data_IF_895945351368
#
_entry.id   IF_895945351368
#
_cell.length_a   1.000
_cell.length_b   1.000
_cell.length_c   1.000
_cell.angle_alpha   90.00
_cell.angle_beta   90.00
_cell.angle_gamma   90.00
#
_symmetry.space_group_name_H-M   'P 1'
#
loop_
_entity.id
_entity.type
_entity.pdbx_description
1 polymer ?
#
# COMPACT_ATOMS: atom_id res chain seq x y z
N UNK A 1 -8.41 -10.69 -4.31
CA UNK A 1 -7.96 -9.78 -3.16
C UNK A 1 -6.74 -9.19 -3.77
N UNK A 2 -6.87 -7.89 -3.61
CA UNK A 2 -5.76 -6.61 -4.20
C UNK A 2 -5.22 -6.46 -2.90
N UNK A 3 -3.95 -6.30 -3.23
CA UNK A 3 -2.89 -5.79 -1.70
C UNK A 3 -2.31 -4.08 -2.23
N UNK A 4 -2.63 -3.47 -1.99
CA UNK A 4 -1.73 -2.01 -1.80
C UNK A 4 -0.45 -2.18 -0.94
N UNK A 5 0.06 -1.90 -1.27
CA UNK A 5 1.86 -1.39 -0.58
C UNK A 5 2.22 -0.22 -0.55
N UNK A 6 2.53 0.11 0.54
CA UNK A 6 3.17 1.43 0.85
C UNK A 6 4.47 1.39 1.07
N UNK A 7 5.55 1.69 0.30
CA UNK A 7 6.88 2.23 1.38
C UNK A 7 6.89 3.38 2.05
N UNK A 8 7.89 3.56 2.97
CA UNK A 8 7.98 4.69 3.82
C UNK A 8 9.33 5.26 3.59
N UNK A 9 9.09 6.08 4.03
CA UNK A 9 11.18 6.76 3.67
C UNK A 9 12.04 6.55 4.67
N UNK A 10 12.84 5.77 4.90
CA UNK A 10 14.14 5.39 5.97
C UNK A 10 13.60 4.05 6.43
N UNK A 11 12.30 3.52 6.07
CA UNK A 11 11.71 2.04 7.09
C UNK A 11 11.79 0.94 5.98
N UNK A 12 12.61 -0.14 6.04
CA UNK A 12 12.52 -1.16 5.94
C UNK A 12 11.98 -2.46 5.44
N UNK A 13 10.54 -1.90 6.13
CA UNK A 13 9.44 -3.02 5.85
C UNK A 13 8.29 -2.10 5.38
N UNK A 14 7.40 -1.98 4.47
CA UNK A 14 6.24 -1.74 4.19
C UNK A 14 5.17 -2.19 4.46
N UNK A 15 3.92 -0.96 4.56
CA UNK A 15 2.48 -0.92 4.96
C UNK A 15 1.57 -1.99 3.94
N UNK A 16 0.90 -2.60 4.67
CA UNK A 16 -0.22 -3.29 3.41
C UNK A 16 -0.96 -3.08 3.92
N UNK A 17 -2.11 -2.70 2.98
CA UNK A 17 -4.01 -2.81 2.85
C UNK A 17 -4.09 -3.25 2.11
N UNK A 18 -5.29 -4.53 1.92
CA UNK A 18 -5.62 -5.41 1.23
C UNK A 18 -7.27 -5.06 1.06
N UNK A 19 -7.51 -5.10 -0.09
CA UNK A 19 -8.42 -4.65 -0.51
C UNK A 19 -9.51 -6.22 -1.55
N UNK A 20 -10.67 -6.29 -1.08
CA UNK A 20 -11.71 -7.23 -1.93
C UNK A 20 -11.97 -7.08 -3.19
N UNK A 21 -12.49 -5.73 -3.62
CA UNK A 21 -13.03 -5.67 -4.54
C UNK A 21 -11.39 -4.64 -5.74
N UNK A 22 -11.51 -4.78 -7.09
CA UNK A 22 -10.28 -3.97 -7.81
C UNK A 22 -11.01 -2.87 -7.73
N UNK A 23 -12.08 -1.69 -7.76
CA UNK A 23 -12.13 -0.43 -7.69
C UNK A 23 -11.92 -0.01 -6.53
N UNK A 24 -12.22 -0.59 -5.43
CA UNK A 24 -11.76 -0.26 -3.79
C UNK A 24 -10.09 -0.47 -3.93
N UNK A 25 -9.68 -1.30 -4.25
CA UNK A 25 -7.94 -1.23 -4.71
C UNK A 25 -7.08 0.11 -5.39
N UNK A 26 -7.99 0.10 -6.57
CA UNK A 26 -7.69 1.56 -7.93
C UNK A 26 -8.10 3.02 -7.31
N UNK A 27 -8.96 2.90 -5.87
CA UNK A 27 -9.28 4.01 -5.79
C UNK A 27 -8.61 4.58 -4.78
N UNK A 28 -8.26 3.52 -3.67
CA UNK A 28 -7.23 3.78 -2.29
C UNK A 28 -5.72 4.00 -2.87
N UNK A 29 -5.28 3.06 -4.35
CA UNK A 29 -4.13 3.49 -5.07
C UNK A 29 -4.51 5.11 -5.27
N UNK A 30 -5.15 5.28 -5.71
CA UNK A 30 -5.36 6.84 -6.47
C UNK A 30 -5.36 8.09 -5.47
N UNK A 31 -5.76 7.51 -4.77
CA UNK A 31 -6.34 8.14 -3.03
C UNK A 31 -4.66 8.79 -2.58
N UNK A 32 -3.71 7.56 -2.85
CA UNK A 32 -2.32 7.75 -1.91
C UNK A 32 -1.71 8.53 -2.81
N UNK A 33 -1.25 8.81 -4.04
CA UNK A 33 -1.02 9.28 -5.29
C UNK A 33 -1.43 10.46 -5.00
N UNK A 34 -2.72 10.62 -5.61
CA UNK A 34 -2.99 12.19 -5.40
C UNK A 34 -2.43 13.13 -3.90
N UNK A 35 -2.33 12.56 -2.69
CA UNK A 35 -1.77 13.11 -1.39
C UNK A 35 -0.16 12.71 -1.65
N UNK A 36 0.59 12.09 -2.06
CA UNK A 36 1.45 11.98 -2.26
C UNK A 36 2.11 13.16 -3.41
N UNK A 37 1.34 13.77 -4.03
CA UNK A 37 1.36 14.87 -5.18
C UNK A 37 1.18 16.57 -4.60
N UNK A 38 0.24 16.34 -3.19
CA UNK A 38 -0.54 17.36 -3.00
C UNK A 38 1.15 18.07 -2.13
N UNK A 39 2.39 18.93 -2.94
CA UNK A 39 3.50 18.94 -2.21
C UNK A 39 2.68 20.07 -1.29
N UNK A 40 3.28 20.29 0.48
CA UNK A 40 3.31 21.01 1.20
C UNK A 40 2.38 21.33 2.30
N UNK A 41 1.21 20.33 2.09
CA UNK A 41 0.07 19.58 3.12
C UNK A 41 0.89 18.84 3.89
N UNK A 42 1.15 18.11 5.23
CA UNK A 42 1.35 17.07 5.82
C UNK A 42 -0.08 16.65 6.24
N UNK A 43 -0.43 16.13 5.28
CA UNK A 43 -2.07 15.10 4.99
C UNK A 43 -1.58 13.74 5.35
N UNK A 44 -2.79 13.87 6.58
CA UNK A 44 -2.64 12.16 7.14
C UNK A 44 -4.00 11.32 6.61
N UNK A 45 -3.54 10.31 6.07
CA UNK A 45 -4.01 8.87 4.91
C UNK A 45 -4.27 8.30 6.28
N UNK A 46 -5.97 7.89 6.32
CA UNK A 46 -6.27 6.30 6.70
C UNK A 46 -6.84 5.75 5.56
N UNK A 47 -6.61 4.62 6.19
CA UNK A 47 -6.98 3.42 4.79
C UNK A 47 -7.19 2.14 5.80
N UNK A 48 -8.34 1.22 5.07
CA UNK A 48 -9.02 0.16 5.81
C UNK A 48 -8.52 -0.68 5.16
N UNK A 49 -8.54 -2.09 6.36
CA UNK A 49 -7.99 -3.25 5.64
C UNK A 49 -9.73 -4.24 5.45
N UNK A 50 -9.89 -4.77 4.33
CA UNK A 50 -11.16 -5.41 4.20
C UNK A 50 -10.89 -7.34 4.51
N UNK A 51 -9.94 -7.48 4.31
CA UNK A 51 -8.96 -8.98 4.90
C UNK A 51 -9.17 -8.93 6.46
N UNK A 52 -8.69 -7.70 7.32
CA UNK A 52 -8.47 -8.19 8.70
C UNK A 52 -9.27 -7.00 9.01
N UNK A 53 -10.52 -7.52 9.66
CA UNK A 53 -11.59 -6.58 10.28
C UNK A 53 -11.08 -5.97 11.51
N UNK A 54 -11.43 -4.18 11.82
CA UNK A 54 -10.77 -3.86 12.39
C UNK A 54 -9.18 -2.87 12.31
N UNK A 55 -8.17 -3.26 11.45
CA UNK A 55 -7.49 -2.76 11.23
C UNK A 55 -7.13 -1.56 10.38
N UNK A 56 -7.12 -0.94 10.55
CA UNK A 56 -6.97 0.70 10.01
C UNK A 56 -5.54 0.88 10.31
N UNK A 57 -5.04 1.81 9.06
CA UNK A 57 -3.57 2.22 8.79
C UNK A 57 -3.87 3.69 8.79
N UNK A 58 -3.03 4.50 9.47
CA UNK A 58 -2.79 6.14 9.04
C UNK A 58 -1.34 5.86 8.84
N UNK A 59 -1.23 6.96 7.89
CA UNK A 59 0.40 7.15 7.89
C UNK A 59 0.76 8.87 6.69
N UNK A 60 1.38 9.55 7.22
CA UNK A 60 1.73 11.12 6.51
C UNK A 60 1.81 10.45 5.00
N UNK A 61 1.30 11.37 4.40
CA UNK A 61 1.57 11.75 3.01
C UNK A 61 2.90 11.92 2.91
N UNK A 62 3.77 12.74 3.44
CA UNK A 62 5.42 13.13 3.19
C UNK A 62 6.19 12.07 3.62
N UNK A 63 5.98 11.16 4.49
CA UNK A 63 6.60 9.77 4.44
C UNK A 63 6.66 8.65 3.57
N UNK A 64 5.77 8.84 2.57
CA UNK A 64 5.29 7.83 1.48
C UNK A 64 6.09 7.96 0.37
N UNK A 65 7.04 7.27 0.13
CA UNK A 65 8.13 7.07 -1.04
C UNK A 65 7.36 6.58 -2.27
N UNK A 66 6.77 5.53 -1.83
CA UNK A 66 6.07 4.67 -3.25
C UNK A 66 4.97 3.99 -2.31
N UNK A 67 4.31 3.83 -3.47
CA UNK A 67 2.84 2.92 -3.59
C UNK A 67 2.98 2.42 -4.95
N UNK A 68 2.13 0.86 -4.25
CA UNK A 68 2.28 0.08 -5.20
C UNK A 68 0.53 -0.44 -5.45
N UNK A 69 0.04 -1.23 -6.28
CA UNK A 69 -1.28 -2.22 -5.93
C UNK A 69 -1.00 -3.37 -6.96
N UNK A 70 -1.37 -4.69 -6.62
CA UNK A 70 -1.33 -6.01 -7.56
C UNK A 70 -2.66 -6.88 -6.62
N UNK A 71 -2.94 -7.78 -7.83
CA UNK A 71 -3.68 -8.83 -7.12
C UNK A 71 -2.71 -10.06 -6.86
N UNK A 72 -3.44 -10.36 -5.02
CA UNK A 72 -3.11 -11.71 -5.13
C UNK A 72 -3.21 -12.80 -6.15
N UNK A 73 -2.57 -13.07 -7.23
CA UNK A 73 -2.40 -14.75 -8.15
C UNK A 73 -2.51 -15.87 -7.11
N UNK A 74 -3.69 -16.94 -7.02
CA UNK A 74 -3.29 -18.05 -6.22
C UNK A 74 -2.32 -19.20 -6.57
N UNK A 75 -0.95 -18.43 -7.32
CA UNK A 75 0.30 -19.38 -7.53
C UNK A 75 1.35 -19.07 -7.31
N UNK A 76 1.60 -18.29 -6.22
CA UNK A 76 3.01 -17.46 -5.56
C UNK A 76 3.17 -18.08 -4.56
N UNK A 77 3.86 -18.86 -4.46
CA UNK A 77 4.21 -19.85 -2.89
C UNK A 77 4.91 -18.82 -2.26
N UNK A 78 5.38 -18.90 -0.89
CA UNK A 78 5.36 -18.57 0.06
C UNK A 78 6.94 -18.08 -0.11
N UNK A 79 7.38 -16.53 -0.47
CA UNK A 79 8.37 -15.89 -0.14
C UNK A 79 8.75 -14.49 -0.88
N UNK A 80 7.93 -13.27 -0.48
CA UNK A 80 8.29 -12.39 -1.34
C UNK A 80 7.79 -12.18 -2.99
N UNK A 81 7.07 -12.01 -3.48
CA UNK A 81 7.17 -11.06 -4.66
C UNK A 81 5.76 -10.42 -4.66
N UNK A 82 4.93 -9.20 -4.81
CA UNK A 82 5.62 -8.03 -5.38
C UNK A 82 6.39 -6.69 -4.51
N UNK A 83 7.25 -6.16 -4.71
CA UNK A 83 7.89 -5.01 -4.37
C UNK A 83 9.46 -4.47 -5.46
N UNK A 84 9.80 -3.31 -4.69
CA UNK A 84 11.00 -2.73 -5.56
C UNK A 84 12.21 -2.82 -4.63
N UNK A 85 12.20 -4.25 -3.62
CA UNK A 85 13.43 -4.76 -2.67
C UNK A 85 12.44 -6.13 -2.80
N UNK A 86 12.55 -6.73 -3.98
CA UNK A 86 12.61 -8.00 -3.99
C UNK A 86 13.98 -8.63 -3.72
N UNK A 87 14.13 -9.07 -2.41
CA UNK A 87 15.13 -9.35 -2.15
C UNK A 87 15.97 -10.49 -2.88
N UNK A 88 17.22 -9.83 -3.99
CA UNK A 88 17.36 -10.72 -4.80
C UNK A 88 17.91 -12.10 -3.98
N UNK A 89 17.96 -13.55 -4.44
CA UNK A 89 18.71 -14.40 -3.83
C UNK A 89 20.13 -14.30 -5.19
#
# INVERSE_FOLDING_TARGET
MFILEITLKGTPAGLTVQKKEEADATAAYQQVVTSMQSAGTNQLLELACDHQTGKKVSVFASEICAVQVYEKTAGGTSGRTPGFFSMAE
#
